data_IF_920954254942
#
_entry.id   IF_920954254942
#
_cell.length_a   1.000
_cell.length_b   1.000
_cell.length_c   1.000
_cell.angle_alpha   90.00
_cell.angle_beta   90.00
_cell.angle_gamma   90.00
#
_symmetry.space_group_name_H-M   'P 1'
#
loop_
_entity.id
_entity.type
_entity.pdbx_description
1 polymer ?
#
# COMPACT_ATOMS: atom_id res chain seq x y z
N UNK A 1 0.05 -10.90 24.21
CA UNK A 1 0.41 -10.37 25.43
C UNK A 1 2.13 -10.14 25.59
N UNK A 2 2.84 -11.19 25.24
CA UNK A 2 3.78 -10.62 24.69
C UNK A 2 4.71 -9.00 24.04
N UNK A 3 3.84 -9.11 22.87
CA UNK A 3 4.09 -8.03 22.08
C UNK A 3 4.02 -6.42 22.64
N UNK A 4 2.65 -6.33 23.51
CA UNK A 4 2.78 -5.18 24.54
C UNK A 4 3.65 -5.15 25.91
N UNK A 5 3.75 -5.94 26.17
CA UNK A 5 5.13 -6.07 27.23
C UNK A 5 6.51 -5.40 26.56
N UNK A 6 6.88 -6.78 25.29
CA UNK A 6 7.97 -5.49 24.51
C UNK A 6 8.00 -4.45 23.66
N UNK A 7 6.42 -3.93 23.38
CA UNK A 7 6.37 -2.11 23.47
C UNK A 7 6.94 -1.24 24.77
N UNK A 8 6.37 -1.77 25.95
CA UNK A 8 6.55 -1.27 27.32
C UNK A 8 7.57 -1.11 27.66
N UNK A 9 8.19 -2.05 27.27
CA UNK A 9 9.91 -2.36 28.04
C UNK A 9 10.94 -1.49 26.54
N UNK A 10 10.56 -1.41 25.45
CA UNK A 10 10.91 -0.81 23.97
C UNK A 10 10.69 0.87 24.58
N UNK A 11 9.82 1.23 24.83
CA UNK A 11 9.28 2.75 25.01
C UNK A 11 10.25 3.30 26.09
N UNK A 12 9.87 2.84 27.36
CA UNK A 12 10.19 2.81 28.60
C UNK A 12 12.02 2.73 28.69
N UNK A 13 12.65 2.22 27.94
CA UNK A 13 14.17 2.51 27.29
C UNK A 13 14.53 3.82 26.87
N UNK A 14 13.71 4.14 25.32
CA UNK A 14 14.15 5.20 24.75
C UNK A 14 13.74 6.37 25.73
N UNK A 15 12.59 6.43 26.22
CA UNK A 15 12.02 7.53 27.06
C UNK A 15 13.00 7.79 28.14
N UNK A 16 13.58 6.99 28.89
CA UNK A 16 14.60 6.74 29.81
C UNK A 16 16.01 7.04 29.07
N UNK A 17 16.10 7.12 28.08
CA UNK A 17 17.40 7.78 27.39
C UNK A 17 17.28 8.85 26.77
N UNK A 18 16.19 9.48 26.61
CA UNK A 18 16.12 11.13 25.88
C UNK A 18 15.98 11.56 27.66
N UNK A 19 15.20 10.91 28.71
CA UNK A 19 15.54 11.67 29.97
C UNK A 19 17.00 12.13 30.52
N UNK A 20 17.46 11.50 30.49
CA UNK A 20 18.99 11.57 30.40
C UNK A 20 19.68 11.91 30.17
N UNK A 21 19.34 12.84 28.61
CA UNK A 21 19.78 13.36 27.94
C UNK A 21 19.08 14.82 27.66
N UNK A 22 18.17 15.33 29.16
CA UNK A 22 18.28 16.43 29.48
C UNK A 22 17.00 17.07 28.83
N UNK A 23 15.92 15.84 28.35
CA UNK A 23 14.70 16.07 27.62
C UNK A 23 13.47 16.34 28.62
N UNK A 24 12.69 17.51 28.51
CA UNK A 24 11.50 17.09 29.19
C UNK A 24 10.76 16.31 28.73
N UNK A 25 9.68 16.20 30.46
CA UNK A 25 8.79 14.92 29.84
C UNK A 25 8.05 14.48 28.96
N UNK A 26 7.62 15.52 28.31
CA UNK A 26 6.80 15.88 26.63
C UNK A 26 7.67 15.25 25.55
N UNK A 27 8.86 15.70 25.63
CA UNK A 27 9.95 16.02 24.64
C UNK A 27 10.62 14.18 24.49
N UNK A 28 10.53 14.26 25.57
CA UNK A 28 10.95 12.25 26.14
C UNK A 28 9.87 11.40 25.72
N UNK A 29 8.87 11.78 25.75
CA UNK A 29 7.74 10.70 25.63
C UNK A 29 7.66 10.65 23.91
N UNK A 30 7.60 12.19 23.36
CA UNK A 30 7.44 12.13 21.97
C UNK A 30 8.82 11.60 21.21
N UNK A 31 10.28 11.51 21.58
CA UNK A 31 11.20 11.18 21.17
C UNK A 31 10.95 9.37 21.29
N UNK A 32 10.40 8.76 22.43
CA UNK A 32 10.79 7.69 22.76
C UNK A 32 9.60 7.02 21.59
N UNK A 33 8.64 7.52 21.70
CA UNK A 33 7.34 7.39 20.50
C UNK A 33 8.11 7.35 18.95
N UNK A 34 9.06 8.17 19.01
CA UNK A 34 9.55 8.25 17.59
C UNK A 34 10.07 7.14 17.24
N UNK A 35 11.05 6.85 18.38
CA UNK A 35 12.15 5.81 18.05
C UNK A 35 11.22 4.19 17.88
N UNK A 36 10.13 4.31 18.57
CA UNK A 36 9.41 2.70 18.39
C UNK A 36 8.64 2.93 16.90
N UNK A 37 8.36 3.86 16.34
CA UNK A 37 7.68 4.26 15.54
C UNK A 37 8.36 4.00 14.09
N UNK A 38 10.14 4.49 13.95
CA UNK A 38 11.09 4.40 13.00
C UNK A 38 11.27 3.40 13.31
N UNK A 39 11.43 2.01 14.32
CA UNK A 39 12.27 0.86 14.58
C UNK A 39 10.92 0.10 13.99
N UNK A 40 9.69 0.27 13.90
CA UNK A 40 8.37 -0.06 13.35
C UNK A 40 8.11 -0.07 11.77
N UNK A 41 8.34 1.23 11.22
CA UNK A 41 8.26 1.21 10.28
C UNK A 41 9.73 1.23 9.41
N UNK A 42 10.90 1.07 9.88
CA UNK A 42 11.98 0.13 9.10
C UNK A 42 12.97 1.67 8.73
N UNK A 43 13.42 2.71 9.56
CA UNK A 43 14.01 3.86 9.28
C UNK A 43 13.58 5.06 10.58
N UNK A 44 15.02 5.45 10.63
CA UNK A 44 15.03 6.68 11.54
C UNK A 44 14.30 8.12 10.84
N UNK A 45 13.73 8.57 11.73
CA UNK A 45 12.87 9.82 12.02
C UNK A 45 13.47 10.88 12.30
N UNK A 46 14.76 11.22 12.98
CA UNK A 46 15.74 12.25 13.43
C UNK A 46 16.61 12.66 12.24
N UNK A 47 16.19 12.39 11.06
CA UNK A 47 17.03 12.85 10.12
C UNK A 47 15.61 13.09 8.50
N UNK A 48 14.64 13.07 8.69
CA UNK A 48 13.64 13.67 7.93
C UNK A 48 13.45 15.00 8.07
N UNK A 49 14.10 15.87 7.18
CA UNK A 49 14.04 17.27 7.10
C UNK A 49 12.59 16.81 5.63
N UNK A 50 11.44 16.86 6.08
CA UNK A 50 10.17 16.87 5.58
C UNK A 50 10.00 18.37 5.33
N UNK A 51 10.51 18.51 3.88
CA UNK A 51 9.81 20.06 3.50
C UNK A 51 8.28 20.49 4.41
N UNK A 52 8.42 21.19 4.40
CA UNK A 52 6.77 21.96 4.86
C UNK A 52 5.76 22.06 3.45
N UNK A 53 4.59 21.24 3.98
CA UNK A 53 3.88 21.23 2.81
C UNK A 53 3.26 22.33 2.22
N UNK A 54 3.16 23.09 0.81
CA UNK A 54 2.57 24.17 0.56
C UNK A 54 0.73 24.33 1.36
N UNK A 55 0.55 25.31 1.36
CA UNK A 55 -0.87 25.54 1.74
C UNK A 55 -1.50 25.02 1.16
N UNK A 56 -2.76 24.16 1.43
CA UNK A 56 -3.84 23.49 0.79
C UNK A 56 -3.64 22.10 0.47
N UNK A 57 -2.41 21.85 0.15
CA UNK A 57 -2.17 20.33 -0.08
C UNK A 57 -2.70 19.29 1.22
N UNK A 58 -1.92 19.72 2.08
CA UNK A 58 -2.62 18.70 3.12
C UNK A 58 -3.82 18.70 3.83
N UNK A 59 -4.93 19.47 3.20
CA UNK A 59 -6.20 19.86 3.52
C UNK A 59 -6.81 18.87 1.69
N UNK A 60 -6.25 18.99 0.65
CA UNK A 60 -6.94 18.09 -0.67
C UNK A 60 -6.31 16.74 0.10
N UNK A 61 -5.32 16.32 0.48
CA UNK A 61 -5.10 15.04 0.68
C UNK A 61 -5.45 14.28 1.65
N UNK A 62 -6.37 15.17 2.83
CA UNK A 62 -7.08 14.63 4.05
C UNK A 62 -8.25 14.44 3.17
N UNK A 63 -9.06 15.58 2.60
CA UNK A 63 -10.55 15.52 1.90
C UNK A 63 -10.27 15.39 0.56
N UNK A 64 -9.79 14.52 -0.53
CA UNK A 64 -9.67 15.11 -2.22
C UNK A 64 -11.23 15.17 -2.38
N UNK A 65 -12.35 14.17 -2.51
CA UNK A 65 -13.42 14.03 -3.07
C UNK A 65 -14.27 15.06 -3.45
N UNK A 66 -14.32 16.23 -3.28
CA UNK A 66 -15.17 17.89 -3.50
C UNK A 66 -13.73 18.51 -4.70
N UNK A 67 -12.79 18.06 -4.68
CA UNK A 67 -11.91 18.36 -5.51
C UNK A 67 -12.11 17.64 -7.18
N UNK A 68 -12.72 16.75 -6.92
CA UNK A 68 -12.42 15.48 -8.09
C UNK A 68 -14.22 15.49 -8.14
N UNK A 69 -14.93 15.65 -7.10
CA UNK A 69 -16.52 15.61 -7.78
C UNK A 69 -16.78 16.93 -8.90
N UNK A 70 -17.91 15.75 -10.09
CA UNK A 70 -17.92 16.74 -11.29
C UNK A 70 -19.52 16.24 -11.25
N UNK A 71 -20.09 17.57 -11.82
CA UNK A 71 -21.66 17.76 -11.95
C UNK A 71 -22.37 16.44 -13.20
N UNK A 72 -21.26 15.68 -14.00
CA UNK A 72 -21.26 14.99 -14.66
C UNK A 72 -21.04 13.54 -14.38
N UNK A 73 -20.11 13.12 -13.17
CA UNK A 73 -19.92 11.82 -12.96
C UNK A 73 -20.88 10.83 -12.58
N UNK A 74 -22.55 11.36 -13.17
CA UNK A 74 -23.22 10.52 -13.29
C UNK A 74 -23.70 9.62 -11.79
N UNK A 75 -23.28 10.20 -10.80
CA UNK A 75 -23.53 9.61 -9.93
C UNK A 75 -22.18 8.38 -9.06
N UNK A 76 -21.06 8.36 -9.62
CA UNK A 76 -19.91 7.64 -9.48
C UNK A 76 -19.72 8.32 -8.02
N UNK A 77 -18.92 7.48 -7.25
CA UNK A 77 -18.69 7.83 -6.19
C UNK A 77 -17.11 8.00 -6.47
N UNK A 78 -16.22 8.78 -5.62
CA UNK A 78 -14.89 8.88 -5.58
C UNK A 78 -14.19 7.74 -6.40
N UNK A 79 -13.53 7.93 -7.17
CA UNK A 79 -12.54 7.44 -8.17
C UNK A 79 -12.90 6.60 -9.11
N UNK A 80 -14.34 6.45 -9.36
CA UNK A 80 -14.92 5.49 -10.20
C UNK A 80 -15.26 5.73 -11.23
N UNK A 81 -15.49 7.37 -11.54
CA UNK A 81 -15.81 7.80 -12.64
C UNK A 81 -14.88 7.08 -13.94
N UNK A 82 -14.95 7.47 -14.93
CA UNK A 82 -14.02 6.90 -16.36
C UNK A 82 -12.93 7.84 -15.86
N UNK A 83 -11.90 7.81 -16.10
CA UNK A 83 -10.49 8.34 -15.91
C UNK A 83 -9.19 8.86 -16.81
N UNK A 84 -8.70 9.49 -17.69
CA UNK A 84 -8.00 9.73 -18.35
C UNK A 84 -6.20 9.38 -17.84
N UNK A 85 -6.15 8.09 -18.42
CA UNK A 85 -4.57 8.16 -18.02
C UNK A 85 -3.53 8.60 -19.18
N UNK A 86 -2.60 9.41 -18.62
CA UNK A 86 -1.89 10.25 -19.90
C UNK A 86 -0.49 9.65 -19.67
N UNK A 87 0.41 9.67 -20.27
CA UNK A 87 1.86 9.55 -20.84
C UNK A 87 2.60 9.45 -19.26
N UNK A 88 1.93 10.77 -18.82
CA UNK A 88 3.07 11.29 -17.28
C UNK A 88 2.54 10.56 -16.40
N UNK A 89 1.46 9.97 -16.08
CA UNK A 89 0.90 9.34 -15.36
C UNK A 89 1.61 7.97 -15.32
N UNK A 90 1.61 7.60 -16.91
CA UNK A 90 2.68 6.12 -17.14
C UNK A 90 3.92 6.15 -16.08
N UNK A 91 4.53 7.51 -16.38
CA UNK A 91 5.83 7.64 -15.88
C UNK A 91 5.76 7.00 -14.31
N UNK A 92 5.05 7.98 -13.86
CA UNK A 92 4.97 8.21 -11.80
C UNK A 92 4.36 6.68 -11.72
N UNK A 93 3.69 5.96 -12.30
CA UNK A 93 3.25 4.17 -12.03
C UNK A 93 4.62 3.61 -12.00
N UNK A 94 5.38 3.92 -13.15
CA UNK A 94 6.64 3.03 -13.17
C UNK A 94 7.54 3.07 -12.01
N UNK A 95 7.32 4.34 -11.18
CA UNK A 95 8.07 4.74 -10.21
C UNK A 95 7.47 4.56 -8.61
N UNK A 96 6.51 4.07 -8.84
CA UNK A 96 5.33 3.54 -7.77
C UNK A 96 6.20 2.53 -6.38
N UNK A 97 6.36 2.42 -5.70
CA UNK A 97 7.41 1.76 -4.53
C UNK A 97 6.15 1.48 -3.60
N UNK A 98 6.06 -0.12 -3.66
CA UNK A 98 4.86 -0.40 -2.43
C UNK A 98 5.71 -1.06 -1.03
N UNK A 99 4.88 -0.77 -0.07
CA UNK A 99 5.04 -1.59 1.47
C UNK A 99 4.05 -2.33 2.00
N UNK A 100 4.41 -2.77 3.06
CA UNK A 100 2.82 -3.59 3.62
C UNK A 100 2.03 -2.23 4.57
N UNK A 101 1.28 -2.47 4.48
CA UNK A 101 -0.05 -1.71 5.53
C UNK A 101 -0.37 -3.12 6.46
N UNK A 102 0.50 -3.12 7.92
CA UNK A 102 -0.09 -3.78 8.98
C UNK A 102 -1.08 -3.93 9.57
N UNK A 103 -2.28 -3.21 9.30
CA UNK A 103 -3.80 -2.94 9.96
C UNK A 103 -4.24 -4.39 9.46
N UNK A 104 -5.28 -4.94 10.05
CA UNK A 104 -5.93 -5.70 10.17
C UNK A 104 -5.17 -7.19 10.19
N UNK A 105 -5.11 -8.23 8.62
CA UNK A 105 -4.23 -8.88 7.89
C UNK A 105 -3.23 -8.55 6.96
N UNK A 106 -3.23 -7.29 6.93
CA UNK A 106 -2.46 -6.19 6.55
C UNK A 106 -2.65 -6.79 4.66
N UNK A 107 -1.57 -5.44 3.83
CA UNK A 107 -2.22 -5.94 2.54
C UNK A 107 -1.20 -4.35 1.69
N UNK A 108 -0.53 -5.02 0.91
CA UNK A 108 0.07 -4.39 -0.22
C UNK A 108 -0.59 -2.53 0.36
N UNK A 109 0.34 -1.51 0.04
CA UNK A 109 0.11 -0.25 -0.29
C UNK A 109 1.09 0.79 -0.53
N UNK A 110 1.11 1.71 -1.37
CA UNK A 110 2.05 2.56 -1.97
C UNK A 110 2.55 3.41 -0.89
N UNK A 111 4.34 3.01 -0.63
CA UNK A 111 5.14 3.15 0.28
C UNK A 111 5.07 5.44 0.67
N UNK A 112 4.24 4.88 1.86
CA UNK A 112 3.84 6.48 2.00
C UNK A 112 4.77 6.97 3.01
N UNK A 113 6.13 7.05 3.04
CA UNK A 113 7.78 7.78 2.83
C UNK A 113 7.99 8.13 1.67
N UNK A 114 7.73 7.28 0.76
CA UNK A 114 8.50 7.41 -0.83
C UNK A 114 7.63 6.74 -1.62
N UNK A 115 6.66 7.53 -1.97
CA UNK A 115 5.45 7.02 -2.77
C UNK A 115 5.84 6.27 -4.03
N UNK A 116 6.97 7.66 -4.82
CA UNK A 116 7.89 6.96 -5.89
C UNK A 116 9.23 6.73 -5.31
N UNK A 117 9.51 6.21 -4.73
CA UNK A 117 10.98 6.04 -4.49
C UNK A 117 11.79 6.83 -4.09
N UNK A 118 11.39 8.51 -4.01
CA UNK A 118 12.10 9.62 -3.11
C UNK A 118 11.28 10.23 -1.95
N UNK A 119 11.73 11.11 -1.21
CA UNK A 119 11.41 11.67 -0.04
C UNK A 119 10.71 12.88 -0.28
N UNK A 120 11.17 13.41 -1.46
CA UNK A 120 11.03 14.96 -1.60
C UNK A 120 9.49 15.03 -3.15
N UNK A 121 8.45 14.54 -2.36
CA UNK A 121 7.47 14.10 -3.19
C UNK A 121 6.96 15.44 -4.46
N UNK A 122 6.73 16.22 -3.77
CA UNK A 122 6.32 17.78 -4.42
C UNK A 122 7.22 17.79 -5.96
N UNK A 123 8.80 17.85 -5.55
CA UNK A 123 10.04 18.28 -6.18
C UNK A 123 9.57 17.11 -7.56
N UNK A 124 9.51 15.83 -6.82
CA UNK A 124 9.28 14.70 -7.85
C UNK A 124 8.05 14.62 -8.73
N UNK A 125 6.90 15.28 -7.93
CA UNK A 125 5.89 15.60 -9.46
C UNK A 125 5.73 16.56 -10.01
N UNK A 126 6.81 17.65 -9.28
CA UNK A 126 6.89 18.79 -10.54
C UNK A 126 7.83 18.39 -11.88
N UNK A 127 8.91 17.38 -11.65
CA UNK A 127 10.10 16.75 -12.66
C UNK A 127 9.18 16.11 -13.25
N UNK A 128 7.54 15.35 -13.45
CA UNK A 128 6.96 14.70 -14.45
C UNK A 128 5.85 15.54 -14.65
N UNK A 129 5.13 16.35 -13.75
CA UNK A 129 4.49 17.68 -14.41
C UNK A 129 4.71 18.91 -14.68
N UNK A 130 5.72 19.20 -15.13
CA UNK A 130 6.45 20.47 -15.49
C UNK A 130 5.28 21.87 -15.62
N UNK A 131 5.55 23.04 -14.71
CA UNK A 131 4.72 24.17 -14.57
C UNK A 131 3.51 23.97 -14.20
N UNK A 132 3.32 23.01 -13.27
CA UNK A 132 2.38 22.73 -12.69
C UNK A 132 2.18 23.47 -11.15
N UNK A 133 1.15 23.90 -10.67
CA UNK A 133 1.60 24.80 -9.40
C UNK A 133 1.44 23.67 -7.80
N UNK A 134 1.41 23.96 -6.94
CA UNK A 134 1.24 23.38 -5.58
C UNK A 134 -0.18 22.67 -5.37
N UNK A 135 -1.28 22.88 -5.49
CA UNK A 135 -2.33 22.36 -5.64
C UNK A 135 -2.48 21.29 -6.62
N UNK A 136 -2.68 21.82 -7.72
CA UNK A 136 -2.57 20.74 -8.78
C UNK A 136 -1.38 19.69 -8.95
N UNK A 137 -0.05 20.06 -8.40
CA UNK A 137 0.56 18.39 -8.17
C UNK A 137 0.14 17.70 -7.36
N UNK A 138 -0.79 18.13 -6.17
CA UNK A 138 -1.09 17.46 -5.30
C UNK A 138 -2.51 16.78 -5.42
N UNK A 139 -3.16 17.06 -6.69
CA UNK A 139 -3.85 16.35 -7.48
C UNK A 139 -3.56 15.55 -8.35
N UNK A 140 -2.05 15.33 -9.12
CA UNK A 140 -1.37 14.83 -9.26
C UNK A 140 -1.54 13.46 -8.64
N UNK A 141 -1.09 13.96 -7.02
CA UNK A 141 -0.82 12.67 -6.17
C UNK A 141 -1.96 11.34 -5.87
N UNK A 142 -2.98 12.26 -5.90
CA UNK A 142 -4.56 11.56 -5.40
C UNK A 142 -4.85 10.83 -6.94
N UNK A 143 -4.62 11.66 -8.39
CA UNK A 143 -5.06 11.15 -9.74
C UNK A 143 -4.16 9.38 -9.54
N UNK A 144 -3.05 9.57 -9.21
CA UNK A 144 -2.34 8.23 -8.98
C UNK A 144 -3.17 7.05 -8.04
N UNK A 145 -4.49 7.24 -7.62
CA UNK A 145 -4.74 6.25 -6.72
C UNK A 145 -6.11 5.93 -7.54
N UNK A 146 -6.40 6.87 -9.09
CA UNK A 146 -7.23 6.42 -9.94
C UNK A 146 -6.57 5.61 -11.23
N UNK A 147 -5.42 5.96 -11.06
CA UNK A 147 -4.49 4.90 -11.75
C UNK A 147 -4.41 3.73 -11.62
N UNK A 148 -3.80 3.48 -10.33
CA UNK A 148 -3.13 2.07 -10.02
C UNK A 148 -4.32 1.34 -10.05
N UNK A 149 -6.02 1.67 -9.46
CA UNK A 149 -7.18 0.85 -9.68
C UNK A 149 -7.66 0.62 -11.53
N UNK A 150 -6.98 1.12 -12.39
CA UNK A 150 -6.96 1.19 -13.54
C UNK A 150 -6.42 0.37 -14.36
N UNK A 151 -5.23 0.61 -13.95
CA UNK A 151 -3.95 -0.06 -13.99
C UNK A 151 -3.97 -2.15 -13.17
N UNK A 152 -4.66 -2.29 -12.45
CA UNK A 152 -5.25 -3.37 -11.76
C UNK A 152 -6.35 -4.04 -12.34
N UNK A 153 -6.86 -3.45 -12.81
CA UNK A 153 -8.34 -3.98 -13.75
C UNK A 153 -7.61 -4.37 -15.74
N UNK A 154 -7.17 -3.61 -15.90
CA UNK A 154 -6.74 -3.40 -17.18
C UNK A 154 -5.43 -3.77 -17.81
N UNK A 155 -4.64 -3.05 -16.96
CA UNK A 155 -3.18 -3.69 -17.53
C UNK A 155 -3.03 -5.25 -17.65
N UNK A 156 -1.97 -5.44 -18.10
CA UNK A 156 -1.78 -6.85 -18.69
C UNK A 156 -0.15 -7.41 -18.13
N UNK A 157 -0.22 -8.12 -17.49
CA UNK A 157 1.26 -8.75 -17.31
C UNK A 157 0.98 -10.06 -17.26
N UNK A 158 2.24 -10.86 -18.05
CA UNK A 158 2.46 -12.35 -18.32
C UNK A 158 2.89 -13.28 -17.13
N UNK A 159 2.53 -14.21 -16.50
CA UNK A 159 2.52 -15.15 -15.66
C UNK A 159 4.16 -15.28 -15.62
N UNK A 160 5.05 -15.23 -14.51
CA UNK A 160 6.73 -15.42 -15.04
C UNK A 160 6.93 -15.25 -13.30
N UNK A 161 8.60 -14.47 -14.13
CA UNK A 161 9.61 -14.38 -12.77
C UNK A 161 10.05 -12.61 -13.07
N UNK A 162 10.06 -11.92 -12.21
CA UNK A 162 10.56 -10.25 -12.33
C UNK A 162 11.61 -10.36 -11.48
N UNK A 163 12.09 -9.32 -12.08
CA UNK A 163 13.30 -8.62 -11.19
C UNK A 163 12.95 -7.35 -10.64
N UNK A 164 12.69 -7.07 -9.32
CA UNK A 164 11.70 -5.78 -9.50
C UNK A 164 13.58 -4.61 -9.16
N UNK A 165 12.96 -3.16 -9.47
CA UNK A 165 13.67 -2.18 -9.66
C UNK A 165 13.55 -1.33 -8.26
N UNK A 166 12.34 -1.37 -8.11
CA UNK A 166 11.71 -0.11 -7.42
C UNK A 166 11.94 0.05 -5.70
N UNK A 167 11.83 -1.70 -5.85
CA UNK A 167 12.32 -2.14 -3.88
C UNK A 167 13.13 -3.45 -4.23
N UNK A 168 13.96 -3.71 -3.29
CA UNK A 168 14.94 -4.55 -3.22
C UNK A 168 13.64 -6.35 -2.16
N UNK A 169 14.71 -7.26 -2.95
CA UNK A 169 14.45 -8.62 -1.94
C UNK A 169 14.45 -8.50 -0.16
N UNK A 170 14.79 -7.58 0.26
CA UNK A 170 15.43 -7.38 1.83
C UNK A 170 14.29 -6.05 2.08
N UNK A 171 13.59 -5.18 1.39
CA UNK A 171 12.67 -4.64 1.28
C UNK A 171 11.05 -5.01 1.75
N UNK A 172 10.90 -6.17 1.02
CA UNK A 172 9.49 -7.36 1.19
C UNK A 172 10.08 -7.94 2.40
N UNK A 173 11.01 -8.76 2.75
CA UNK A 173 11.07 -9.38 3.98
C UNK A 173 11.24 -8.22 5.21
N UNK A 174 11.35 -6.95 5.16
CA UNK A 174 11.03 -5.58 5.41
C UNK A 174 9.99 -5.78 6.02
N UNK A 175 9.04 -5.63 4.77
CA UNK A 175 7.94 -5.12 5.12
C UNK A 175 6.82 -6.39 5.85
N UNK A 176 6.95 -7.48 5.41
CA UNK A 176 6.72 -8.46 5.95
C UNK A 176 6.90 -9.21 7.71
N UNK A 177 8.16 -8.70 8.15
CA UNK A 177 8.46 -9.33 9.30
C UNK A 177 7.43 -9.05 10.35
N UNK A 178 7.82 -9.91 10.47
CA UNK A 178 6.79 -10.76 12.12
C UNK A 178 5.14 -11.49 11.74
N UNK A 179 5.24 -11.46 10.54
CA UNK A 179 4.25 -12.20 10.08
C UNK A 179 5.03 -13.92 9.92
N UNK A 180 3.74 -15.08 9.75
CA UNK A 180 4.38 -16.05 9.71
C UNK A 180 4.80 -16.91 11.12
N UNK A 181 4.30 -15.80 12.42
CA UNK A 181 4.30 -16.58 13.60
C UNK A 181 5.39 -16.59 14.30
N UNK A 182 5.94 -17.64 14.96
CA UNK A 182 7.20 -18.15 15.15
C UNK A 182 8.09 -18.46 14.68
N UNK A 183 7.39 -19.31 13.44
CA UNK A 183 8.52 -19.54 12.07
C UNK A 183 9.13 -18.43 11.21
N UNK A 184 8.39 -17.41 11.53
CA UNK A 184 8.51 -16.46 10.18
C UNK A 184 8.27 -16.71 8.98
N UNK A 185 8.64 -15.68 8.11
CA UNK A 185 8.04 -15.62 6.48
C UNK A 185 9.37 -16.27 5.81
N UNK A 186 9.66 -17.45 5.23
CA UNK A 186 10.22 -17.57 4.09
C UNK A 186 10.03 -17.24 3.06
N UNK A 187 11.44 -16.85 2.07
CA UNK A 187 11.59 -16.33 0.84
C UNK A 187 9.96 -16.91 0.11
N UNK A 188 9.84 -18.23 0.03
CA UNK A 188 8.97 -18.89 -1.08
C UNK A 188 7.51 -18.14 -0.09
N UNK A 189 7.39 -17.81 1.00
CA UNK A 189 5.85 -17.53 1.77
C UNK A 189 5.82 -15.88 1.45
N UNK A 190 6.85 -15.08 0.73
CA UNK A 190 6.54 -14.22 0.25
C UNK A 190 6.56 -13.62 -1.34
N UNK A 191 7.10 -14.98 -1.95
CA UNK A 191 6.78 -15.12 -3.64
C UNK A 191 8.02 -14.82 -4.43
N UNK A 192 9.50 -14.82 -3.19
CA UNK A 192 10.88 -14.39 -3.59
C UNK A 192 11.55 -16.23 -4.15
N UNK A 193 11.90 -16.11 -5.45
CA UNK A 193 12.97 -17.38 -6.17
C UNK A 193 14.21 -17.31 -5.37
N UNK A 194 15.24 -18.14 -5.60
CA UNK A 194 16.76 -18.09 -4.91
C UNK A 194 17.68 -17.01 -5.33
N UNK A 195 17.29 -16.45 -6.19
CA UNK A 195 17.74 -15.31 -6.77
C UNK A 195 17.53 -14.07 -6.73
N UNK A 196 16.10 -13.95 -5.48
CA UNK A 196 15.35 -12.79 -5.32
C UNK A 196 14.38 -12.33 -6.13
N UNK A 197 14.38 -13.10 -7.13
CA UNK A 197 13.11 -12.22 -8.23
C UNK A 197 11.74 -12.80 -7.77
N UNK A 198 10.94 -12.34 -7.80
CA UNK A 198 9.48 -12.16 -7.60
C UNK A 198 9.00 -13.01 -8.80
N UNK A 199 7.98 -14.06 -8.24
CA UNK A 199 7.39 -15.22 -8.85
C UNK A 199 5.80 -14.63 -9.40
N UNK A 200 5.11 -14.51 -10.11
CA UNK A 200 3.90 -13.75 -10.48
C UNK A 200 3.30 -15.04 -11.07
N UNK A 201 2.19 -15.58 -10.63
CA UNK A 201 1.20 -16.57 -11.13
C UNK A 201 -0.06 -16.35 -11.63
N UNK A 202 -0.76 -17.02 -12.17
CA UNK A 202 -2.03 -16.50 -12.76
C UNK A 202 -3.23 -17.01 -11.71
N UNK A 203 -2.77 -17.20 -10.77
CA UNK A 203 -3.50 -16.70 -9.41
C UNK A 203 -3.84 -15.17 -8.78
N UNK A 204 -2.09 -14.90 -8.48
CA UNK A 204 -1.95 -13.48 -8.66
C UNK A 204 -2.61 -12.73 -9.30
N UNK A 205 -2.30 -13.00 -10.61
CA UNK A 205 -3.48 -11.99 -11.65
C UNK A 205 -4.89 -11.97 -11.53
N UNK A 206 -5.75 -12.92 -11.17
CA UNK A 206 -7.14 -12.69 -11.22
C UNK A 206 -7.62 -12.20 -9.79
N UNK A 207 -6.56 -12.64 -8.65
CA UNK A 207 -6.85 -11.53 -7.47
C UNK A 207 -6.25 -10.43 -7.57
N UNK A 208 -5.50 -9.84 -8.59
CA UNK A 208 -5.23 -8.32 -8.71
C UNK A 208 -6.34 -7.68 -9.39
N UNK A 209 -7.27 -8.38 -10.11
CA UNK A 209 -8.09 -7.63 -10.66
C UNK A 209 -9.53 -7.03 -10.06
N UNK A 210 -9.27 -8.16 -9.12
CA UNK A 210 -10.47 -7.72 -7.59
C UNK A 210 -10.33 -7.33 -6.69
N UNK A 211 -9.08 -6.32 -6.60
CA UNK A 211 -8.07 -6.14 -5.57
C UNK A 211 -8.62 -4.85 -5.33
N UNK A 212 -9.41 -4.23 -3.62
CA UNK A 212 -9.86 -3.20 -3.75
C UNK A 212 -8.90 -2.40 -3.09
N UNK A 213 -8.84 -1.09 -3.77
CA UNK A 213 -7.93 -0.29 -3.54
C UNK A 213 -9.08 1.25 -2.69
N UNK A 214 -7.97 1.87 -1.56
CA UNK A 214 -8.92 2.77 -1.80
C UNK A 214 -7.71 3.82 -0.92
N UNK A 215 -8.36 5.49 -1.05
CA UNK A 215 -7.88 6.56 -0.21
C UNK A 215 -7.27 6.38 1.00
N UNK A 216 -6.86 6.57 1.97
CA UNK A 216 -6.72 6.74 3.42
C UNK A 216 -7.76 7.34 3.64
N UNK A 217 -8.53 7.31 5.09
CA UNK A 217 -9.24 7.90 5.89
C UNK A 217 -8.64 9.14 6.35
N UNK A 218 -9.52 10.29 6.51
CA UNK A 218 -9.18 11.68 6.63
C UNK A 218 -8.48 11.76 8.06
N UNK A 219 -8.56 10.86 8.70
CA UNK A 219 -7.69 10.24 10.41
C UNK A 219 -6.48 9.70 9.78
N UNK A 220 -6.53 8.76 9.19
CA UNK A 220 -5.54 8.17 8.31
C UNK A 220 -4.62 9.30 7.67
N UNK A 221 -4.93 9.82 7.07
CA UNK A 221 -4.04 10.59 6.48
C UNK A 221 -3.83 11.99 7.37
N UNK A 222 -4.05 12.63 8.18
CA UNK A 222 -3.54 13.45 9.62
C UNK A 222 -2.61 13.08 10.17
N UNK A 223 -2.64 11.41 10.47
CA UNK A 223 -1.48 10.50 10.74
C UNK A 223 -0.17 10.99 10.05
N UNK A 224 -0.08 9.82 9.16
CA UNK A 224 0.71 9.98 7.88
C UNK A 224 1.32 11.68 7.97
N UNK A 225 0.99 12.80 7.87
CA UNK A 225 1.57 13.88 7.75
C UNK A 225 2.02 14.29 8.69
N UNK A 226 1.27 14.39 10.05
CA UNK A 226 2.36 14.45 11.32
C UNK A 226 3.00 13.94 11.79
N UNK A 227 3.46 12.52 10.86
CA UNK A 227 4.43 11.55 11.12
C UNK A 227 5.30 11.79 9.88
N UNK A 228 5.11 12.87 8.73
CA UNK A 228 6.15 13.24 7.47
C UNK A 228 5.67 12.25 6.66
N UNK A 229 4.98 11.30 6.32
CA UNK A 229 4.30 10.52 5.45
C UNK A 229 3.61 11.24 4.69
N UNK A 230 3.15 10.69 3.59
CA UNK A 230 1.98 11.12 2.38
C UNK A 230 0.89 10.12 2.25
N UNK A 231 0.00 10.23 2.54
CA UNK A 231 -1.81 10.13 2.37
C UNK A 231 -1.09 9.25 0.95
N UNK A 232 -1.43 7.72 1.22
CA UNK A 232 -1.19 7.18 -0.83
C UNK A 232 -2.25 5.91 -0.68
N UNK A 233 -1.97 5.52 -1.97
CA UNK A 233 -2.98 4.82 -2.53
C UNK A 233 -3.13 3.26 -1.92
N UNK A 234 -3.88 2.73 -1.07
CA UNK A 234 -3.91 1.02 -0.29
C UNK A 234 -4.86 0.27 -0.72
N UNK A 235 -4.31 -1.08 -0.80
CA UNK A 235 -4.94 -1.99 -0.70
C UNK A 235 -6.17 -1.96 0.74
N UNK A 236 -7.24 -2.27 0.26
CA UNK A 236 -7.97 -2.65 1.81
C UNK A 236 -7.47 -3.41 2.55
N UNK A 237 -6.79 -3.04 4.03
CA UNK A 237 -6.52 -4.25 4.89
C UNK A 237 -7.44 -4.83 5.60
N UNK A 238 -8.47 -4.36 5.51
CA UNK A 238 -10.01 -5.22 6.32
C UNK A 238 -10.50 -6.43 5.28
N UNK A 239 -10.70 -5.78 3.50
CA UNK A 239 -11.38 -6.20 2.18
C UNK A 239 -10.76 -6.10 1.27
N UNK A 240 -9.39 -6.38 1.50
CA UNK A 240 -8.62 -6.98 -0.22
C UNK A 240 -9.05 -7.09 -1.12
N UNK A 241 -10.26 -7.96 -1.11
CA UNK A 241 -10.17 -8.79 -2.06
C UNK A 241 -12.12 -8.81 -2.67
N UNK A 242 -12.91 -7.93 -1.85
CA UNK A 242 -14.29 -8.02 -1.80
C UNK A 242 -14.99 -7.87 -0.60
N UNK A 243 -16.09 -8.02 -0.03
CA UNK A 243 -16.74 -7.50 1.26
C UNK A 243 -16.69 -8.53 2.51
N UNK A 244 -16.05 -9.28 2.34
CA UNK A 244 -15.84 -10.70 3.76
C UNK A 244 -14.87 -9.70 4.39
N UNK A 245 -14.95 -10.14 5.67
CA UNK A 245 -13.82 -9.62 6.53
C UNK A 245 -13.05 -11.09 6.65
N UNK A 246 -12.96 -12.41 5.92
CA UNK A 246 -12.76 -13.29 6.15
C UNK A 246 -12.07 -13.67 4.31
N UNK A 247 -10.92 -12.98 4.61
CA UNK A 247 -10.54 -12.72 2.87
C UNK A 247 -10.42 -13.96 1.95
N UNK A 248 -10.20 -14.97 3.12
CA UNK A 248 -10.02 -16.57 2.42
C UNK A 248 -11.27 -16.74 1.10
N UNK A 249 -12.68 -16.47 1.96
CA UNK A 249 -13.32 -16.72 0.97
C UNK A 249 -13.70 -15.98 -0.14
N UNK A 250 -13.31 -14.40 0.01
CA UNK A 250 -13.44 -13.68 -1.33
C UNK A 250 -12.36 -14.18 -2.74
N UNK A 251 -11.09 -14.43 -1.49
CA UNK A 251 -9.87 -15.09 -2.65
C UNK A 251 -10.43 -16.15 -3.09
N UNK A 252 -11.11 -16.93 -2.29
CA UNK A 252 -11.36 -18.67 -2.98
C UNK A 252 -12.53 -18.75 -3.95
N UNK A 253 -13.26 -17.64 -4.06
CA UNK A 253 -14.45 -17.07 -4.25
C UNK A 253 -13.60 -16.69 -6.09
N UNK A 254 -12.84 -15.84 -5.73
CA UNK A 254 -12.63 -15.33 -6.93
C UNK A 254 -11.63 -16.50 -8.18
N UNK A 255 -10.81 -17.37 -7.26
CA UNK A 255 -10.15 -18.83 -8.14
C UNK A 255 -10.73 -19.65 -8.35
N UNK A 256 -12.17 -20.00 -8.21
CA UNK A 256 -13.19 -20.61 -8.35
C UNK A 256 -13.25 -22.13 -7.89
N UNK A 257 -12.32 -21.74 -6.36
CA UNK A 257 -12.19 -22.54 -5.63
C UNK A 257 -12.65 -22.39 -3.86
N UNK A 258 -13.79 -22.23 -4.13
CA UNK A 258 -14.82 -21.96 -2.74
C UNK A 258 -15.66 -23.17 -2.92
N UNK A 259 -15.90 -23.95 -1.69
CA UNK A 259 -16.32 -24.73 -1.92
C UNK A 259 -18.18 -25.15 -1.52
N UNK A 260 -18.98 -25.86 -2.12
CA UNK A 260 -20.35 -25.84 -1.29
C UNK A 260 -20.49 -24.81 0.04
N UNK A 261 -21.28 -24.21 0.36
CA UNK A 261 -21.82 -23.69 1.77
C UNK A 261 -21.75 -25.33 2.58
N UNK A 262 -21.39 -25.35 4.13
CA UNK A 262 -21.71 -26.14 4.95
C UNK A 262 -22.84 -26.72 5.38
N UNK A 263 -23.68 -27.01 5.45
CA UNK A 263 -25.04 -27.30 6.38
C UNK A 263 -25.24 -26.17 7.66
N UNK A 264 -23.94 -25.48 8.26
CA UNK A 264 -24.25 -24.40 9.50
C UNK A 264 -23.57 -23.35 8.60
N UNK A 265 -23.50 -23.47 7.55
CA UNK A 265 -22.66 -22.07 6.75
C UNK A 265 -21.97 -20.84 7.15
N UNK A 266 -21.13 -22.00 8.30
CA UNK A 266 -19.64 -21.47 8.26
C UNK A 266 -18.40 -21.84 7.15
N UNK A 267 -18.04 -21.11 6.39
CA UNK A 267 -16.81 -22.03 5.69
C UNK A 267 -15.24 -21.49 6.53
N UNK A 268 -15.21 -23.32 6.61
CA UNK A 268 -13.93 -22.99 7.39
C UNK A 268 -13.19 -24.34 5.73
N UNK A 269 -11.61 -23.70 5.32
CA UNK A 269 -11.25 -24.13 4.44
C UNK A 269 -10.48 -25.36 5.02
N UNK A 270 -10.47 -26.40 3.94
CA UNK A 270 -9.64 -27.04 4.73
C UNK A 270 -7.89 -26.48 4.60
N UNK A 271 -7.36 -27.27 6.01
CA UNK A 271 -5.56 -26.52 6.23
C UNK A 271 -4.98 -26.14 5.20
N UNK A 272 -4.93 -27.00 3.59
CA UNK A 272 -4.04 -27.02 2.37
C UNK A 272 -4.60 -25.89 1.81
N UNK A 273 -6.07 -25.72 1.57
CA UNK A 273 -6.70 -24.28 0.83
C UNK A 273 -6.16 -22.78 1.73
N UNK A 274 -6.22 -23.07 2.96
CA UNK A 274 -6.16 -21.96 3.99
C UNK A 274 -4.48 -21.08 3.74
N UNK A 275 -3.77 -22.67 4.13
CA UNK A 275 -2.03 -22.10 3.88
C UNK A 275 -2.12 -21.76 2.54
N UNK A 276 -2.58 -22.29 1.21
CA UNK A 276 -2.23 -21.55 -0.18
C UNK A 276 -2.72 -20.09 -0.26
N UNK A 277 -4.13 -19.86 0.33
CA UNK A 277 -4.51 -18.66 0.54
C UNK A 277 -3.85 -17.81 1.13
N UNK A 278 -2.83 -18.01 2.03
CA UNK A 278 -2.75 -17.15 3.26
C UNK A 278 -1.16 -16.59 2.05
N UNK A 279 -0.13 -17.85 1.50
CA UNK A 279 0.42 -17.28 0.89
C UNK A 279 0.56 -15.91 -0.28
N UNK A 280 -0.36 -16.89 -1.29
CA UNK A 280 -1.00 -15.73 -2.09
C UNK A 280 -1.14 -14.73 -1.84
N UNK A 281 -1.57 -14.43 -0.16
CA UNK A 281 -1.71 -13.01 0.36
C UNK A 281 -0.66 -12.22 0.60
N UNK A 282 0.26 -13.09 0.96
CA UNK A 282 1.64 -12.31 1.28
C UNK A 282 2.18 -11.90 0.16
N UNK A 283 2.18 -13.02 -0.81
CA UNK A 283 3.55 -12.48 -2.24
C UNK A 283 2.14 -11.63 -2.92
N UNK A 284 1.37 -11.24 -2.74
CA UNK A 284 0.79 -9.75 -3.47
C UNK A 284 1.40 -8.81 -2.95
N UNK A 285 2.25 -8.09 -2.24
CA UNK A 285 3.18 -7.60 -2.15
C UNK A 285 4.09 -7.54 -3.49
N UNK A 286 4.85 -8.41 -3.36
CA UNK A 286 5.46 -8.21 -4.81
C UNK A 286 4.99 -8.72 -5.66
N UNK A 287 4.11 -8.86 -6.14
CA UNK A 287 3.20 -9.32 -7.23
C UNK A 287 2.64 -7.77 -7.79
N UNK A 288 2.12 -7.26 -7.07
CA UNK A 288 1.76 -6.23 -7.17
C UNK A 288 2.65 -5.00 -7.62
N UNK A 289 3.48 -5.20 -7.11
CA UNK A 289 5.21 -4.50 -7.76
C UNK A 289 5.57 -5.00 -8.65
N UNK A 290 5.98 -5.98 -9.01
CA UNK A 290 6.26 -6.55 -10.10
C UNK A 290 5.21 -6.21 -11.11
N UNK A 291 3.74 -6.28 -11.13
CA UNK A 291 2.79 -5.48 -12.09
C UNK A 291 2.78 -3.85 -12.07
N UNK A 292 3.12 -3.50 -11.53
CA UNK A 292 2.96 -1.50 -11.61
C UNK A 292 4.44 -1.08 -12.27
N UNK A 293 5.37 -1.67 -12.23
CA UNK A 293 6.45 -1.59 -12.84
C UNK A 293 6.78 -2.71 -14.48
N UNK A 294 5.68 -3.57 -14.75
CA UNK A 294 6.15 -4.34 -15.97
C UNK A 294 4.52 -4.58 -16.62
N UNK A 295 3.49 -4.39 -16.19
CA UNK A 295 2.26 -4.61 -16.91
C UNK A 295 1.89 -3.71 -17.98
N UNK A 296 1.63 -4.24 -19.39
CA UNK A 296 1.52 -3.07 -20.02
C UNK A 296 0.12 -2.49 -20.12
N UNK A 297 -0.05 -1.40 -20.52
CA UNK A 297 -0.84 -0.73 -20.33
C UNK A 297 -0.79 0.50 -21.40
N UNK A 298 -1.40 1.50 -22.63
CA UNK A 298 -1.27 2.41 -22.65
C UNK A 298 -2.26 3.79 -22.41
N UNK A 299 -1.70 5.31 -22.58
CA UNK A 299 -2.48 6.08 -22.40
C UNK A 299 -4.12 6.03 -22.62
N UNK A 300 -4.81 6.63 -21.91
CA UNK A 300 -6.38 6.27 -22.86
C UNK A 300 -7.47 6.48 -21.60
N UNK A 301 -8.48 6.63 -22.39
CA UNK A 301 -10.02 6.59 -20.87
C UNK A 301 -10.05 5.55 -20.47
N UNK A 302 -9.96 4.91 -19.25
CA UNK A 302 -10.59 3.91 -18.69
C UNK A 302 -11.45 3.77 -17.30
N UNK A 303 -12.46 3.08 -17.69
CA UNK A 303 -13.94 3.06 -16.68
C UNK A 303 -13.48 1.44 -16.20
N UNK A 304 -13.71 1.58 -14.86
CA UNK A 304 -13.54 0.25 -14.03
C UNK A 304 -14.70 -0.35 -13.90
N UNK A 305 -16.12 0.20 -14.56
CA UNK A 305 -16.97 -1.05 -14.75
C UNK A 305 -16.95 -2.07 -16.41
N UNK A 306 -16.13 -1.29 -17.19
CA UNK A 306 -16.10 -1.81 -18.45
C UNK A 306 -15.14 -2.45 -18.86
N UNK A 307 -14.63 -3.71 -18.26
CA UNK A 307 -13.44 -4.35 -17.78
C UNK A 307 -13.90 -5.44 -19.14
N UNK A 308 -13.10 -5.27 -20.75
CA UNK A 308 -13.08 -6.69 -21.70
C UNK A 308 -12.74 -8.03 -20.77
#
# INVERSE_FOLDING_TARGET
MLDRLKFMLGFGRAYRAARKAGASREDAQLAAARTMIGDRLGFDIEDAEIAELPAGVAELWRDPEPAFASEDAGGNGFGYAPFEITPAHLVLLRQMRFSWDGAERGAPMLDPARPYGRRDLMAQLAEVFPGEDAPTLAQRHVEMFFVLARVLVHGRLSSGRYILRNIEPDDLRAALRGYGGDDELSDADIGLDADGAVTVGDEHLKLMRDTQIRWPSEWDCEERLDEGAYPAAAMDSKRPYGDMTFIEIDMARILGRLPPAPPDGVFEPEPALAAHLQRLHWQMLGAMQAFVENAEIAPGVYDLNAAE
#
